data_IF_129671118638
#
_entry.id   IF_129671118638
#
_cell.length_a   1.000
_cell.length_b   1.000
_cell.length_c   1.000
_cell.angle_alpha   90.00
_cell.angle_beta   90.00
_cell.angle_gamma   90.00
#
_symmetry.space_group_name_H-M   'P 1'
#
loop_
_entity.id
_entity.type
_entity.pdbx_description
1 polymer ?
#
# COMPACT_ATOMS: atom_id res chain seq x y z
N UNK A 1 -9.36 1.52 -14.12
CA UNK A 1 -9.02 2.66 -13.30
C UNK A 1 -8.13 3.72 -14.06
N UNK A 2 -8.67 5.20 -14.19
CA UNK A 2 -7.55 6.51 -14.34
C UNK A 2 -6.64 6.69 -13.05
N UNK A 3 -5.19 7.03 -13.24
CA UNK A 3 -4.41 7.20 -11.91
C UNK A 3 -4.81 8.01 -11.28
N UNK A 4 -5.79 9.27 -11.65
CA UNK A 4 -6.55 9.97 -10.88
C UNK A 4 -7.64 9.84 -9.87
N UNK A 5 -8.68 8.83 -10.12
CA UNK A 5 -9.18 8.03 -9.46
C UNK A 5 -8.56 7.60 -8.77
N UNK A 6 -7.66 6.48 -9.07
CA UNK A 6 -7.26 5.77 -7.51
C UNK A 6 -5.91 6.74 -6.41
N UNK A 7 -5.92 7.73 -7.03
CA UNK A 7 -5.01 8.99 -6.08
C UNK A 7 -6.16 9.54 -5.38
N UNK A 8 -7.57 9.81 -5.69
CA UNK A 8 -8.26 10.42 -5.21
C UNK A 8 -8.85 9.05 -3.83
N UNK A 9 -9.12 8.40 -4.49
CA UNK A 9 -9.47 6.89 -3.54
C UNK A 9 -8.38 6.83 -2.10
N UNK A 10 -7.06 6.63 -2.59
CA UNK A 10 -6.16 6.59 -1.59
C UNK A 10 -5.73 7.60 -0.79
N UNK A 11 -5.96 9.12 -1.49
CA UNK A 11 -6.30 9.61 -0.55
C UNK A 11 -6.75 10.33 0.90
N UNK A 12 -7.92 10.24 0.06
CA UNK A 12 -9.48 10.63 1.12
C UNK A 12 -9.11 9.34 1.97
N UNK A 13 -8.83 7.97 1.82
CA UNK A 13 -8.83 7.00 3.18
C UNK A 13 -7.30 7.42 3.95
N UNK A 14 -6.19 7.81 3.51
CA UNK A 14 -5.03 8.11 4.43
C UNK A 14 -5.34 9.22 5.20
N UNK A 15 -6.24 10.11 4.79
CA UNK A 15 -6.41 11.25 5.41
C UNK A 15 -7.93 11.08 6.46
N UNK A 16 -8.38 10.21 6.55
CA UNK A 16 -9.21 9.50 7.58
C UNK A 16 -8.20 8.49 8.97
N UNK A 17 -7.28 7.76 8.18
CA UNK A 17 -6.48 7.38 9.02
C UNK A 17 -5.57 8.35 9.69
N UNK A 18 -5.68 9.73 9.10
CA UNK A 18 -4.67 10.82 9.74
C UNK A 18 -5.61 11.55 11.24
N UNK A 19 -6.90 11.30 10.42
CA UNK A 19 -7.74 12.30 11.54
C UNK A 19 -8.49 11.37 12.70
N UNK A 20 -8.60 9.87 12.04
CA UNK A 20 -9.55 9.56 13.50
C UNK A 20 -8.96 8.00 13.65
N UNK A 21 -7.61 8.21 13.10
CA UNK A 21 -6.87 7.05 14.01
C UNK A 21 -7.14 5.44 13.56
N UNK A 22 -7.87 5.13 11.86
CA UNK A 22 -8.25 3.97 11.58
C UNK A 22 -7.52 3.17 11.22
N UNK A 23 -7.73 1.90 10.49
CA UNK A 23 -6.40 1.17 9.67
C UNK A 23 -6.53 1.56 8.55
N UNK A 24 -5.56 1.73 7.44
CA UNK A 24 -5.47 1.91 6.38
C UNK A 24 -5.92 1.01 5.55
N UNK A 25 -5.25 -0.28 5.60
CA UNK A 25 -5.82 -1.51 5.02
C UNK A 25 -6.81 -1.71 5.03
N UNK A 26 -7.42 -1.65 6.31
CA UNK A 26 -9.09 -2.34 6.56
C UNK A 26 -10.04 -0.71 5.32
N UNK A 27 -9.47 0.27 5.65
CA UNK A 27 -10.86 1.16 4.88
C UNK A 27 -10.63 1.22 3.71
N UNK A 28 -9.14 0.77 2.78
CA UNK A 28 -8.57 0.80 1.84
C UNK A 28 -9.62 -0.83 0.99
N UNK A 29 -9.68 -1.59 1.67
CA UNK A 29 -10.54 -2.99 1.28
C UNK A 29 -11.77 -2.89 1.52
N UNK A 30 -12.40 -1.95 2.34
CA UNK A 30 -13.72 -1.55 2.07
C UNK A 30 -14.41 -0.98 0.89
N UNK A 31 -13.56 0.05 0.02
CA UNK A 31 -14.13 0.31 -0.87
C UNK A 31 -14.59 -0.28 -2.40
N UNK A 32 -15.57 -0.11 -2.82
CA UNK A 32 -16.40 -1.21 -3.66
C UNK A 32 -15.31 -0.89 -5.02
N UNK A 33 -14.83 0.37 -5.02
CA UNK A 33 -13.91 0.83 -6.33
C UNK A 33 -12.82 -0.25 -6.38
N UNK A 34 -12.06 -0.61 -5.32
CA UNK A 34 -10.56 -1.33 -5.16
C UNK A 34 -11.50 -2.93 -4.80
N UNK A 35 -12.47 -2.74 -4.41
CA UNK A 35 -12.72 -4.72 -4.28
C UNK A 35 -13.13 -5.18 -6.02
N UNK A 36 -13.21 -4.10 -6.79
CA UNK A 36 -13.95 -4.51 -8.35
C UNK A 36 -12.37 -4.87 -8.89
N UNK A 37 -10.95 -4.35 -8.16
CA UNK A 37 -9.96 -4.50 -9.27
C UNK A 37 -8.78 -5.03 -8.51
N UNK A 38 -8.87 -5.37 -7.36
CA UNK A 38 -8.10 -6.18 -6.42
C UNK A 38 -8.53 -6.98 -5.42
N UNK A 39 -8.28 -7.83 -5.50
CA UNK A 39 -8.34 -9.16 -4.11
C UNK A 39 -8.25 -9.02 -3.31
N UNK A 40 -8.67 -9.47 -2.11
CA UNK A 40 -7.73 -9.82 -0.80
C UNK A 40 -6.37 -10.14 -0.56
N UNK A 41 -5.80 -11.11 -1.27
CA UNK A 41 -4.64 -11.47 -1.70
C UNK A 41 -3.56 -10.59 -2.26
N UNK A 42 -3.90 -9.87 -3.43
CA UNK A 42 -3.41 -8.95 -4.32
C UNK A 42 -2.94 -7.60 -3.29
N UNK A 43 -3.84 -7.43 -1.97
CA UNK A 43 -3.78 -6.31 -1.46
C UNK A 43 -2.98 -6.45 -0.38
N UNK A 44 -2.97 -7.96 0.42
CA UNK A 44 -2.26 -8.51 1.46
C UNK A 44 -0.57 -8.68 0.95
N UNK A 45 -0.11 -9.04 -0.37
CA UNK A 45 0.83 -8.62 -0.95
C UNK A 45 1.48 -6.97 -1.11
N UNK A 46 0.54 -6.26 -1.25
CA UNK A 46 0.85 -5.14 -1.67
C UNK A 46 1.04 -4.33 0.04
N UNK A 47 0.78 -4.89 0.83
CA UNK A 47 0.63 -4.22 2.34
C UNK A 47 2.14 -4.86 3.27
N UNK A 48 2.78 -5.88 2.30
CA UNK A 48 3.69 -6.68 2.89
C UNK A 48 5.12 -6.05 3.26
N UNK A 49 5.63 -5.37 4.25
CA UNK A 49 6.44 -4.46 4.31
C UNK A 49 7.94 -5.46 3.92
N UNK A 50 7.89 -6.24 3.74
CA UNK A 50 9.31 -6.84 2.91
C UNK A 50 9.38 -6.76 1.67
N UNK A 51 8.19 -6.30 0.63
CA UNK A 51 8.45 -5.85 -0.75
C UNK A 51 9.20 -4.30 -0.49
N UNK A 52 9.28 -3.61 0.51
CA UNK A 52 9.88 -2.51 0.31
C UNK A 52 11.49 -2.72 1.15
N UNK A 53 11.85 -3.96 1.39
CA UNK A 53 13.35 -4.09 1.84
C UNK A 53 13.79 -5.21 0.60
N UNK A 54 13.27 -5.69 -0.22
CA UNK A 54 13.83 -6.48 -1.35
C UNK A 54 14.78 -6.26 -1.88
N UNK A 55 15.56 -4.98 -1.64
CA UNK A 55 17.10 -4.79 -2.43
C UNK A 55 17.79 -4.47 -1.10
N UNK A 56 17.44 -4.44 -0.15
CA UNK A 56 18.56 -4.42 1.13
C UNK A 56 19.49 -4.75 0.78
N UNK A 57 19.48 -6.16 1.09
CA UNK A 57 21.24 -7.06 0.61
C UNK A 57 21.95 -6.39 -0.61
N UNK A 58 21.40 -5.92 -1.54
CA UNK A 58 22.20 -5.62 -2.79
C UNK A 58 22.43 -4.30 -2.28
N UNK A 59 21.99 -3.22 -1.87
CA UNK A 59 22.29 -1.88 -1.44
C UNK A 59 23.54 -2.60 -0.48
N UNK A 60 23.72 -3.15 0.20
CA UNK A 60 24.61 -3.19 1.43
C UNK A 60 25.84 -3.92 0.57
N UNK A 61 25.76 -4.71 -0.16
CA UNK A 61 26.42 -5.03 -1.13
C UNK A 61 27.17 -4.04 -1.72
N UNK A 62 26.75 -3.54 -2.22
CA UNK A 62 27.60 -1.89 -3.03
C UNK A 62 28.32 -1.02 -2.39
N UNK A 63 27.71 -1.34 -0.96
CA UNK A 63 28.60 0.05 -0.23
C UNK A 63 29.66 -0.68 0.83
N UNK A 64 29.93 -2.14 -0.01
CA UNK A 64 30.93 -2.74 1.06
C UNK A 64 30.85 -3.27 2.58
N UNK A 65 29.37 -3.47 2.75
CA UNK A 65 28.80 -3.61 4.67
C UNK A 65 27.89 -5.18 4.74
N UNK A 66 29.21 -6.05 3.80
CA UNK A 66 28.62 -7.06 4.15
C UNK A 66 29.63 -8.04 5.10
#
# INVERSE_FOLDING_TARGET
>A
MKREDAYRIVQEEAMRVWQQGENFRKLVEQREEVRKLLSVSDLDVLFDPGRSLKHVDYIFKQVGLE
#
